data_IF_105250586171
#
_entry.id   IF_105250586171
#
_cell.length_a   1.000
_cell.length_b   1.000
_cell.length_c   1.000
_cell.angle_alpha   90.00
_cell.angle_beta   90.00
_cell.angle_gamma   90.00
#
_symmetry.space_group_name_H-M   'P 1'
#
loop_
_entity.id
_entity.type
_entity.pdbx_description
1 polymer ?
#
# COMPACT_ATOMS: atom_id res chain seq x y z
N UNK A 1 1.70 -0.02 6.91
CA UNK A 1 2.22 -1.50 6.43
C UNK A 1 0.96 -1.97 6.23
N UNK A 2 0.87 -3.08 4.47
CA UNK A 2 -0.51 -3.76 4.10
C UNK A 2 0.12 -4.46 3.60
N UNK A 3 -0.48 -5.69 4.74
CA UNK A 3 -0.46 -7.48 4.10
C UNK A 3 -1.63 -7.39 2.68
N UNK A 4 -0.82 -7.93 2.23
CA UNK A 4 -1.55 -7.90 0.04
C UNK A 4 -0.88 -9.70 -0.63
N UNK A 5 -2.06 -9.75 -1.19
CA UNK A 5 -2.00 -10.76 -2.27
C UNK A 5 -1.05 -10.66 -2.85
N UNK A 6 0.21 -11.43 -3.34
CA UNK A 6 1.59 -10.89 -4.11
C UNK A 6 0.67 -12.11 -5.56
N UNK A 7 -0.27 -12.60 -5.74
CA UNK A 7 -0.52 -12.90 -7.05
C UNK A 7 -1.86 -12.09 -7.82
N UNK A 8 -1.31 -10.86 -7.52
CA UNK A 8 -2.58 -10.10 -8.23
C UNK A 8 -1.54 -9.01 -8.91
N UNK A 9 -1.45 -9.39 -10.26
CA UNK A 9 -0.81 -8.00 -11.09
C UNK A 9 -1.52 -6.51 -10.89
N UNK A 10 -0.82 -5.30 -10.67
CA UNK A 10 -0.92 -4.24 -11.00
C UNK A 10 -1.72 -3.73 -9.11
N UNK A 11 -1.32 -4.74 -8.18
CA UNK A 11 -1.23 -3.88 -7.31
C UNK A 11 -0.58 -2.64 -6.59
N UNK A 12 0.95 -2.84 -7.40
CA UNK A 12 1.71 -1.69 -6.83
C UNK A 12 1.31 -0.87 -7.87
N UNK A 13 0.79 -0.59 -8.88
CA UNK A 13 0.60 0.10 -9.96
C UNK A 13 -0.66 1.38 -9.32
N UNK A 14 -1.65 0.20 -9.01
CA UNK A 14 -2.79 0.96 -8.58
C UNK A 14 -2.81 1.50 -7.08
N UNK A 15 -2.04 1.11 -6.43
CA UNK A 15 -1.71 1.57 -4.96
C UNK A 15 -0.50 3.17 -5.30
N UNK A 16 0.16 2.64 -6.28
CA UNK A 16 1.40 4.21 -6.81
C UNK A 16 0.17 4.85 -7.05
N UNK A 17 -0.93 4.97 -8.36
CA UNK A 17 -1.64 5.49 -8.50
C UNK A 17 -2.67 6.61 -7.84
N UNK A 18 -3.00 5.78 -6.49
CA UNK A 18 -3.88 6.45 -5.57
C UNK A 18 -3.05 7.76 -4.98
N UNK A 19 -1.98 7.46 -4.46
CA UNK A 19 -1.06 8.46 -4.28
C UNK A 19 -0.67 9.48 -4.66
N UNK A 20 -0.43 9.20 -6.68
CA UNK A 20 -0.46 10.00 -7.70
C UNK A 20 -1.18 11.02 -7.65
N UNK A 21 -2.70 9.94 -7.39
CA UNK A 21 -4.05 11.61 -7.30
C UNK A 21 -4.14 12.04 -6.57
N UNK A 22 -3.44 11.94 -5.04
CA UNK A 22 -3.62 12.29 -4.14
C UNK A 22 -2.40 13.34 -3.98
N UNK A 23 -1.59 13.57 -4.81
CA UNK A 23 -0.47 14.42 -4.81
C UNK A 23 0.80 14.04 -3.75
N UNK A 24 0.35 13.12 -3.11
CA UNK A 24 1.68 12.53 -1.93
C UNK A 24 2.46 12.10 -2.60
N UNK A 25 3.85 12.81 -1.88
CA UNK A 25 5.15 11.66 -2.12
C UNK A 25 5.45 10.14 -1.52
N UNK A 26 6.41 9.60 -2.10
CA UNK A 26 6.40 8.74 -1.59
C UNK A 26 7.55 8.19 -1.57
N UNK A 27 8.42 8.59 -0.10
CA UNK A 27 9.76 8.33 0.34
C UNK A 27 10.33 7.20 0.10
N UNK A 28 9.54 5.77 0.43
CA UNK A 28 9.88 4.41 0.27
C UNK A 28 8.89 3.51 -0.28
N UNK A 29 9.05 2.56 -1.00
CA UNK A 29 8.32 1.51 -0.79
C UNK A 29 8.69 0.30 -1.08
N UNK A 30 8.74 -0.79 -0.34
CA UNK A 30 9.58 -2.00 -0.37
C UNK A 30 8.15 -3.02 0.18
N UNK A 31 8.52 -4.36 -0.72
CA UNK A 31 7.56 -5.33 -0.64
C UNK A 31 8.42 -6.79 -0.09
N UNK A 32 8.41 -7.47 0.84
CA UNK A 32 8.91 -8.43 1.62
C UNK A 32 8.22 -9.71 1.11
N UNK A 33 8.33 -10.31 0.51
CA UNK A 33 7.51 -12.17 -0.09
C UNK A 33 7.35 -13.03 1.73
N UNK A 34 6.18 -13.00 2.60
CA UNK A 34 6.49 -13.96 3.09
C UNK A 34 6.07 -15.52 2.84
N UNK A 35 6.87 -16.39 3.71
CA UNK A 35 6.14 -17.79 2.86
C UNK A 35 6.19 -18.20 1.93
N UNK A 36 4.79 -18.76 1.70
CA UNK A 36 4.46 -19.91 0.31
C UNK A 36 4.40 -19.11 -0.24
N UNK A 37 4.95 -18.48 -1.29
CA UNK A 37 4.72 -17.52 -2.91
C UNK A 37 3.87 -16.70 -3.06
N UNK A 38 2.68 -16.40 -2.05
CA UNK A 38 1.56 -15.64 -2.12
C UNK A 38 0.60 -14.64 -1.13
N UNK A 39 1.74 -14.32 -0.38
CA UNK A 39 1.65 -13.21 0.29
C UNK A 39 2.64 -12.85 0.75
N UNK A 40 2.34 -10.94 0.98
CA UNK A 40 3.51 -10.69 0.88
C UNK A 40 3.41 -9.42 2.03
N UNK A 41 4.06 -8.40 2.82
CA UNK A 41 3.74 -7.47 3.22
C UNK A 41 3.99 -6.42 2.21
N UNK A 42 3.33 -5.15 1.87
CA UNK A 42 3.93 -4.09 1.90
C UNK A 42 4.25 -2.42 2.52
N UNK A 43 5.09 -2.01 2.69
CA UNK A 43 5.59 -0.79 3.53
C UNK A 43 5.46 0.07 2.47
N UNK A 44 4.93 1.27 2.89
CA UNK A 44 5.22 2.24 2.42
C UNK A 44 5.20 3.44 3.27
N UNK A 45 6.18 4.37 2.98
CA UNK A 45 6.33 5.43 3.63
C UNK A 45 6.50 7.17 2.55
N UNK A 46 5.97 8.01 3.81
CA UNK A 46 5.49 8.87 3.06
C UNK A 46 5.89 10.34 3.89
N UNK A 47 5.95 11.64 2.96
CA UNK A 47 6.05 12.58 3.49
C UNK A 47 5.96 13.47 3.89
N UNK A 48 4.68 13.26 3.62
CA UNK A 48 3.52 13.78 4.42
C UNK A 48 2.19 13.36 4.74
N UNK A 49 1.31 13.55 5.83
CA UNK A 49 0.29 12.62 6.51
C UNK A 49 -0.52 12.53 5.82
N UNK A 50 -1.27 11.03 5.19
CA UNK A 50 -2.24 11.19 4.30
C UNK A 50 -3.35 11.25 4.70
N UNK A 51 -4.65 11.62 4.13
CA UNK A 51 -6.01 12.39 4.37
C UNK A 51 -6.85 11.21 4.33
N UNK A 52 -7.61 10.97 5.07
CA UNK A 52 -8.74 9.71 5.38
C UNK A 52 -9.01 8.95 4.02
N UNK A 53 -9.59 9.51 3.00
CA UNK A 53 -9.78 9.59 1.67
C UNK A 53 -8.66 8.96 1.35
N UNK A 54 -7.53 8.55 1.13
CA UNK A 54 -6.25 7.86 0.73
C UNK A 54 -6.36 6.99 1.86
N UNK A 55 -6.48 7.16 2.92
CA UNK A 55 -6.54 5.78 3.45
C UNK A 55 -6.89 4.78 3.28
N UNK A 56 -8.80 5.26 2.90
CA UNK A 56 -10.01 4.76 2.66
C UNK A 56 -9.89 3.85 1.47
N UNK A 57 -9.65 4.84 0.12
CA UNK A 57 -9.00 3.87 -1.01
C UNK A 57 -7.77 3.31 -1.36
N UNK A 58 -7.19 3.02 -0.66
CA UNK A 58 -6.07 2.10 -0.11
C UNK A 58 -6.59 0.99 0.09
N UNK A 59 -7.18 0.92 1.50
CA UNK A 59 -8.25 0.01 1.48
C UNK A 59 -9.44 -0.44 0.82
N UNK A 60 -9.60 0.12 0.14
CA UNK A 60 -10.65 -0.66 -1.03
C UNK A 60 -10.05 -1.53 -2.05
N UNK A 61 -8.58 -1.34 -1.75
CA UNK A 61 -8.01 -1.74 -3.88
C UNK A 61 -8.03 -3.46 -2.76
N UNK A 62 -8.51 -4.46 -3.82
CA UNK A 62 -9.14 -5.70 -3.39
C UNK A 62 -8.18 -6.98 -3.44
N UNK A 63 -6.45 -6.54 -3.69
CA UNK A 63 -5.98 -7.35 -2.94
C UNK A 63 -4.98 -6.87 -1.70
N UNK A 64 -5.78 -5.77 -1.12
CA UNK A 64 -5.48 -5.34 0.34
C UNK A 64 -5.94 -6.33 1.25
N UNK A 65 -5.47 -7.10 2.10
CA UNK A 65 -6.71 -7.24 2.74
C UNK A 65 -6.22 -6.94 4.11
N UNK A 66 -5.75 -6.31 4.60
CA UNK A 66 -5.20 -5.16 5.82
C UNK A 66 -4.32 -3.98 5.72
N UNK A 67 -4.65 -3.15 6.22
CA UNK A 67 -3.75 -2.18 6.60
C UNK A 67 -3.75 -1.38 7.92
N UNK A 68 -2.48 -1.13 7.95
CA UNK A 68 -2.04 -0.69 8.95
C UNK A 68 -1.53 0.94 8.77
N UNK A 69 -1.97 2.25 9.23
CA UNK A 69 -1.44 3.56 9.18
C UNK A 69 -0.03 3.72 10.34
N UNK A 70 0.59 3.66 10.49
CA UNK A 70 1.59 4.13 11.60
C UNK A 70 1.98 5.92 11.47
N UNK A 71 1.32 6.47 12.42
CA UNK A 71 2.28 7.72 12.47
C UNK A 71 3.66 7.74 13.85
N UNK A 72 4.74 7.60 12.97
CA UNK A 72 6.20 7.41 13.79
C UNK A 72 6.19 9.24 14.23
#
# INVERSE_FOLDING_TARGET
MVPAKVDQPGLIGNVGSIFGDENVNVSSMSIERTGQQQQAMMTIEVDEPLCNDTLKRIGEVPAVEEFVFLKL
#
